data_IF_678840754809
#
_entry.id   IF_678840754809
#
_cell.length_a   1.000
_cell.length_b   1.000
_cell.length_c   1.000
_cell.angle_alpha   90.00
_cell.angle_beta   90.00
_cell.angle_gamma   90.00
#
_symmetry.space_group_name_H-M   'P 1'
#
loop_
_entity.id
_entity.type
_entity.pdbx_description
1 polymer ?
#
# COMPACT_ATOMS: atom_id res chain seq x y z
N UNK A 1 9.84 15.70 9.36
CA UNK A 1 10.43 14.06 9.40
C UNK A 1 8.94 13.38 8.39
N UNK A 2 7.85 13.44 8.42
CA UNK A 2 6.60 12.32 7.71
C UNK A 2 6.64 12.79 6.65
N UNK A 3 7.38 13.10 6.22
CA UNK A 3 7.66 13.59 4.24
C UNK A 3 8.86 13.28 3.57
N UNK A 4 9.89 12.49 4.04
CA UNK A 4 10.99 12.11 3.90
C UNK A 4 10.78 10.82 2.75
N UNK A 5 11.13 10.74 1.44
CA UNK A 5 10.82 9.42 0.75
C UNK A 5 9.42 9.34 0.58
N UNK A 6 8.62 10.30 0.84
CA UNK A 6 7.15 9.89 0.32
C UNK A 6 7.12 10.41 -1.21
N UNK A 7 6.82 9.51 -2.02
CA UNK A 7 6.38 9.25 -3.45
C UNK A 7 4.67 10.21 -3.75
N UNK A 8 5.14 10.96 -4.26
CA UNK A 8 3.67 12.17 -4.60
C UNK A 8 2.64 11.46 -5.15
N UNK A 9 1.38 11.55 -5.19
CA UNK A 9 0.14 10.38 -5.30
C UNK A 9 -0.25 10.40 -6.96
N UNK A 10 0.34 11.43 -7.76
CA UNK A 10 -0.20 11.70 -9.25
C UNK A 10 0.84 10.93 -9.87
N UNK A 11 1.70 10.36 -9.23
CA UNK A 11 2.69 9.43 -9.92
C UNK A 11 1.81 8.34 -9.99
N UNK A 12 1.31 7.24 -9.08
CA UNK A 12 -0.12 6.58 -8.89
C UNK A 12 -0.93 6.81 -9.49
N UNK A 13 -1.67 8.10 -9.72
CA UNK A 13 -2.76 8.47 -10.21
C UNK A 13 -2.67 7.16 -11.57
N UNK A 14 -1.64 7.59 -12.66
CA UNK A 14 -1.61 7.03 -13.52
C UNK A 14 -1.85 5.79 -13.80
N UNK A 15 -0.76 4.55 -13.00
CA UNK A 15 -0.67 3.07 -12.85
C UNK A 15 -2.05 2.76 -12.42
N UNK A 16 -2.87 3.48 -11.63
CA UNK A 16 -4.58 2.94 -11.25
C UNK A 16 -5.15 3.06 -12.23
N UNK A 17 -5.18 4.29 -13.08
CA UNK A 17 -6.19 4.69 -14.16
C UNK A 17 -5.89 3.47 -15.46
N UNK A 18 -4.76 3.56 -16.07
CA UNK A 18 -4.45 2.44 -16.65
C UNK A 18 -4.51 1.01 -16.68
N UNK A 19 -3.78 0.19 -15.19
CA UNK A 19 -3.94 -0.90 -15.53
C UNK A 19 -4.79 -1.91 -14.36
N UNK A 20 -5.74 -0.70 -13.99
CA UNK A 20 -6.46 -1.35 -12.74
C UNK A 20 -8.01 -1.05 -13.01
N UNK A 21 -9.23 -1.33 -12.28
CA UNK A 21 -10.19 -1.34 -12.66
C UNK A 21 -11.16 -0.71 -11.19
N UNK A 22 -12.07 -0.20 -11.42
CA UNK A 22 -12.53 -0.27 -9.99
C UNK A 22 -12.48 -1.66 -9.12
N UNK A 23 -12.77 -1.47 -7.76
CA UNK A 23 -12.85 -3.02 -6.89
C UNK A 23 -11.46 -3.98 -6.74
N UNK A 24 -10.64 -3.35 -8.13
CA UNK A 24 -9.41 -4.12 -7.97
C UNK A 24 -8.35 -4.65 -6.82
N UNK A 25 -8.13 -5.39 -6.23
CA UNK A 25 -7.02 -5.80 -5.16
C UNK A 25 -5.69 -5.22 -5.72
N UNK A 26 -4.91 -4.39 -4.96
CA UNK A 26 -3.55 -3.90 -5.27
C UNK A 26 -2.60 -4.55 -3.41
N UNK A 27 -1.43 -4.94 -4.01
CA UNK A 27 -0.43 -5.50 -3.80
C UNK A 27 0.91 -4.12 -3.62
N UNK A 28 0.65 -3.99 -2.42
CA UNK A 28 2.22 -2.94 -1.92
C UNK A 28 2.78 -3.40 -0.78
N UNK A 29 4.03 -4.29 -1.00
CA UNK A 29 4.45 -5.23 0.37
C UNK A 29 5.84 -4.16 0.62
N UNK A 30 5.94 -2.71 0.64
CA UNK A 30 6.89 -1.92 0.65
C UNK A 30 5.96 -0.37 0.71
N UNK A 31 4.76 -0.38 1.55
CA UNK A 31 3.79 0.48 1.75
C UNK A 31 4.58 2.01 1.99
N UNK A 32 5.61 2.06 2.55
CA UNK A 32 6.00 2.78 3.63
C UNK A 32 5.36 4.15 4.77
N UNK A 33 5.24 5.26 3.75
CA UNK A 33 4.16 6.32 4.28
C UNK A 33 2.45 6.37 3.88
N UNK A 34 2.30 5.40 2.93
CA UNK A 34 0.76 4.93 2.31
C UNK A 34 0.26 5.51 1.43
N UNK A 35 1.51 6.28 0.71
CA UNK A 35 0.41 7.11 -0.91
C UNK A 35 0.03 6.12 -1.80
N UNK A 36 0.21 4.78 -1.85
CA UNK A 36 -0.84 4.04 -2.64
C UNK A 36 -2.29 3.88 -2.35
N UNK A 37 -2.33 3.52 -0.57
CA UNK A 37 -3.32 3.89 -0.19
C UNK A 37 -4.68 4.49 -0.36
N UNK A 38 -3.83 5.92 -0.29
CA UNK A 38 -4.77 7.07 -0.16
C UNK A 38 -5.17 6.96 -1.46
N UNK A 39 -4.02 7.19 -2.72
CA UNK A 39 -4.25 7.27 -4.05
C UNK A 39 -5.66 5.74 -4.72
N UNK A 40 -5.19 4.82 -3.98
CA UNK A 40 -6.42 3.53 -4.54
C UNK A 40 -7.81 4.05 -3.77
N UNK A 41 -7.28 4.15 -2.57
CA UNK A 41 -8.86 4.93 -2.36
C UNK A 41 -9.97 5.63 -2.70
N UNK A 42 -9.02 6.91 -3.74
CA UNK A 42 -9.66 7.91 -4.61
C UNK A 42 -10.25 7.21 -5.62
N UNK A 43 -9.72 6.09 -5.97
CA UNK A 43 -10.15 5.21 -7.22
C UNK A 43 -11.04 3.80 -6.86
N UNK A 44 -11.62 3.89 -5.78
CA UNK A 44 -12.19 2.66 -5.04
C UNK A 44 -11.42 1.16 -5.84
N UNK A 45 -10.24 1.30 -4.40
CA UNK A 45 -9.66 0.35 -5.06
C UNK A 45 -8.82 -0.60 -3.49
N UNK A 46 -8.85 -1.54 -3.30
CA UNK A 46 -8.60 -2.79 -1.82
C UNK A 46 -7.08 -2.07 -1.97
N UNK A 47 -6.34 -1.42 -1.42
CA UNK A 47 -5.04 -1.98 -1.07
C UNK A 47 -4.77 -2.81 0.34
N UNK A 48 -3.89 -4.17 -0.11
CA UNK A 48 -2.91 -5.01 0.84
C UNK A 48 -1.83 -4.47 0.99
N UNK A 49 -1.61 -4.17 2.20
CA UNK A 49 -0.22 -3.44 2.46
C UNK A 49 0.53 -4.21 3.60
N UNK A 50 1.70 -3.64 3.52
CA UNK A 50 2.97 -4.48 4.03
C UNK A 50 3.87 -3.80 4.07
N UNK A 51 4.77 -3.36 5.16
CA UNK A 51 6.12 -2.61 5.24
C UNK A 51 7.10 -3.05 6.67
N UNK A 52 7.80 -3.28 6.76
CA UNK A 52 8.83 -3.60 7.65
C UNK A 52 8.50 -2.83 9.15
N UNK A 53 8.50 -1.11 8.23
CA UNK A 53 8.80 0.27 9.19
C UNK A 53 8.13 1.03 9.02
N UNK A 54 6.51 0.93 9.07
CA UNK A 54 5.89 2.02 9.00
C UNK A 54 5.39 2.73 9.77
N UNK A 55 5.26 4.14 9.93
CA UNK A 55 4.58 5.04 11.08
C UNK A 55 3.04 4.73 10.74
N UNK A 56 2.23 4.84 9.61
CA UNK A 56 0.92 4.24 9.97
C UNK A 56 0.81 2.76 10.57
N UNK A 57 -0.39 2.68 10.91
CA UNK A 57 -1.24 1.74 12.04
C UNK A 57 -1.91 1.29 10.84
N UNK A 58 -2.51 1.68 10.12
CA UNK A 58 -3.32 1.14 9.33
C UNK A 58 -2.58 -0.03 8.02
N UNK A 59 -0.91 0.29 7.84
CA UNK A 59 -0.36 -0.52 7.48
C UNK A 59 0.49 -1.95 8.08
N UNK A 60 0.13 -3.10 7.42
CA UNK A 60 0.72 -4.06 8.23
C UNK A 60 2.22 -4.51 8.19
N UNK A 61 2.96 -4.53 9.47
CA UNK A 61 4.29 -4.57 10.18
C UNK A 61 4.20 -6.03 9.40
N UNK A 62 5.21 -6.51 8.24
CA UNK A 62 4.99 -7.70 8.08
C UNK A 62 7.01 -8.06 7.97
N UNK A 63 7.50 -8.74 8.16
CA UNK A 63 9.06 -9.04 8.27
C UNK A 63 9.07 -10.17 7.78
N UNK A 64 9.11 -10.80 6.75
CA UNK A 64 9.67 -12.34 5.82
C UNK A 64 10.08 -13.16 6.64
N UNK A 65 11.43 -12.79 6.86
CA UNK A 65 12.53 -13.61 7.47
C UNK A 65 11.95 -14.13 9.12
N UNK A 66 10.95 -13.05 9.57
CA UNK A 66 10.18 -13.85 11.03
C UNK A 66 8.78 -14.18 11.33
N UNK A 67 8.18 -13.83 10.07
CA UNK A 67 6.44 -13.79 10.62
C UNK A 67 5.94 -14.59 9.12
N UNK A 68 5.19 -15.34 9.80
CA UNK A 68 4.49 -16.48 8.82
C UNK A 68 3.31 -15.95 8.17
N UNK A 69 3.49 -16.08 6.20
CA UNK A 69 2.43 -15.41 5.57
C UNK A 69 0.97 -16.44 5.82
N UNK A 70 0.70 -17.08 6.44
CA UNK A 70 -0.68 -17.66 6.57
C UNK A 70 -1.35 -16.77 7.69
N UNK A 71 -0.70 -15.78 7.93
CA UNK A 71 -1.67 -14.96 9.19
C UNK A 71 -2.64 -13.87 9.05
N UNK A 72 -1.99 -13.28 7.47
CA UNK A 72 -2.73 -12.35 6.79
C UNK A 72 -3.40 -12.24 5.85
N UNK A 73 -3.99 -12.84 5.16
CA UNK A 73 -5.21 -13.51 4.02
C UNK A 73 -6.30 -13.87 4.90
N UNK A 74 -7.33 -13.17 5.40
CA UNK A 74 -8.77 -12.96 5.14
C UNK A 74 -9.69 -13.72 4.54
#
# INVERSE_FOLDING_TARGET
>A
YYFRYRIPGEAYLHFFYYFTKPKDVILDQFCGSGTRIDTGNNFDRKVIRFDLNSFRKDIIKFDILRDEIGVFIP
#
